data_IF_549500770080
#
_entry.id   IF_549500770080
#
_cell.length_a   1.000
_cell.length_b   1.000
_cell.length_c   1.000
_cell.angle_alpha   90.00
_cell.angle_beta   90.00
_cell.angle_gamma   90.00
#
_symmetry.space_group_name_H-M   'P 1'
#
loop_
_entity.id
_entity.type
_entity.pdbx_description
1 polymer ?
#
# COMPACT_ATOMS: atom_id res chain seq x y z
N UNK A 1 -3.18 21.08 -21.48
CA UNK A 1 -3.02 20.97 -19.62
C UNK A 1 -2.00 21.01 -19.14
N UNK A 2 -1.69 21.80 -18.21
CA UNK A 2 -0.10 21.88 -16.77
C UNK A 2 -0.27 21.38 -16.33
N UNK A 3 -0.54 19.98 -15.77
CA UNK A 3 -0.49 19.53 -14.55
C UNK A 3 0.91 19.41 -14.90
N UNK A 4 1.54 20.54 -13.33
CA UNK A 4 3.15 20.84 -13.59
C UNK A 4 3.98 19.86 -14.00
N UNK A 5 4.91 19.24 -14.56
CA UNK A 5 5.84 18.63 -15.28
C UNK A 5 6.60 18.24 -13.79
N UNK A 6 6.39 19.26 -13.38
CA UNK A 6 7.51 19.10 -12.21
C UNK A 6 6.67 18.11 -10.62
N UNK A 7 5.58 18.70 -10.67
CA UNK A 7 4.75 17.53 -9.52
C UNK A 7 4.30 16.18 -10.17
N UNK A 8 4.53 16.28 -11.47
CA UNK A 8 4.30 14.45 -11.50
C UNK A 8 5.81 13.90 -11.25
N UNK A 9 6.80 14.75 -11.55
CA UNK A 9 8.02 13.86 -11.48
C UNK A 9 8.03 14.03 -10.23
N UNK A 10 8.10 14.79 -9.14
CA UNK A 10 8.02 14.55 -7.82
C UNK A 10 6.98 13.56 -7.05
N UNK A 11 5.57 13.68 -7.70
CA UNK A 11 4.94 12.71 -7.09
C UNK A 11 5.83 10.88 -7.44
N UNK A 12 6.14 10.75 -8.65
CA UNK A 12 7.17 9.72 -9.25
C UNK A 12 8.07 9.40 -8.31
N UNK A 13 9.12 10.32 -7.85
CA UNK A 13 9.77 10.34 -6.89
C UNK A 13 9.82 10.02 -5.80
N UNK A 14 8.83 10.67 -5.35
CA UNK A 14 8.31 9.97 -3.84
C UNK A 14 7.57 8.58 -3.72
N UNK A 15 7.34 7.90 -4.78
CA UNK A 15 6.82 6.92 -4.53
C UNK A 15 7.60 5.47 -5.28
N UNK A 16 8.75 6.49 -6.19
CA UNK A 16 9.99 5.49 -6.18
C UNK A 16 10.85 5.35 -4.64
N UNK A 17 11.07 7.03 -4.30
CA UNK A 17 11.69 6.30 -3.08
C UNK A 17 11.00 6.15 -1.62
N UNK A 18 9.45 5.74 -1.60
CA UNK A 18 9.27 5.83 -0.55
C UNK A 18 8.41 4.03 -0.68
N UNK A 19 8.99 3.44 -1.30
CA UNK A 19 8.29 2.34 -1.82
C UNK A 19 9.92 1.08 -2.19
N UNK A 20 10.14 1.56 -2.82
CA UNK A 20 11.39 0.89 -3.46
C UNK A 20 12.86 1.15 -2.60
N UNK A 21 13.32 2.45 -2.59
CA UNK A 21 14.63 2.72 -1.98
C UNK A 21 14.66 3.07 -0.50
N UNK A 22 13.40 3.08 0.44
CA UNK A 22 13.55 2.87 1.48
C UNK A 22 13.60 1.70 1.82
N UNK A 23 12.73 0.86 0.90
CA UNK A 23 12.23 -0.99 0.98
C UNK A 23 13.68 -1.82 1.69
N UNK A 24 14.91 -1.29 0.64
CA UNK A 24 16.41 -1.82 0.29
C UNK A 24 17.00 -1.01 1.54
N UNK A 25 17.02 0.06 2.10
CA UNK A 25 17.65 1.07 2.83
C UNK A 25 17.06 0.34 4.15
N UNK A 26 16.18 0.41 4.44
CA UNK A 26 15.79 -0.22 5.76
C UNK A 26 15.95 -1.53 6.09
N UNK A 27 15.79 -2.31 4.85
CA UNK A 27 16.35 -3.70 5.15
C UNK A 27 18.27 -3.76 5.24
N UNK A 28 18.47 -2.98 4.33
CA UNK A 28 20.35 -3.21 5.17
C UNK A 28 20.63 -2.47 6.36
N UNK A 29 19.94 -1.10 6.46
CA UNK A 29 20.32 -0.99 8.05
C UNK A 29 19.40 -2.00 9.00
N UNK A 30 18.42 -2.70 8.90
CA UNK A 30 18.04 -3.70 10.10
C UNK A 30 19.27 -4.84 10.35
N UNK A 31 19.58 -5.65 9.29
CA UNK A 31 20.87 -6.33 9.20
C UNK A 31 21.90 -5.83 9.72
N UNK A 32 22.01 -4.78 9.58
CA UNK A 32 23.67 -4.27 10.15
C UNK A 32 23.81 -3.77 11.44
N UNK A 33 22.64 -3.18 11.57
CA UNK A 33 22.17 -2.50 13.66
C UNK A 33 22.24 -3.78 14.11
N UNK A 34 21.08 -5.13 13.53
CA UNK A 34 21.10 -6.00 14.60
C UNK A 34 22.42 -6.92 14.45
N UNK A 35 22.77 -7.02 13.30
CA UNK A 35 24.49 -7.68 13.32
C UNK A 35 25.48 -6.65 14.21
N UNK A 36 26.05 -5.52 14.20
CA UNK A 36 26.62 -4.91 15.22
C UNK A 36 26.12 -4.42 16.64
N UNK A 37 25.10 -4.42 16.69
CA UNK A 37 24.19 -4.24 18.36
C UNK A 37 23.68 -5.32 19.16
N UNK A 38 23.42 -6.32 18.39
CA UNK A 38 22.74 -7.93 18.87
C UNK A 38 23.66 -8.93 18.91
N UNK A 39 24.01 -9.04 17.49
CA UNK A 39 24.85 -10.55 16.92
C UNK A 39 26.45 -10.38 17.70
N UNK A 40 27.16 -9.28 17.44
CA UNK A 40 28.23 -8.91 17.74
C UNK A 40 28.96 -8.72 19.59
N UNK A 41 27.70 -8.22 19.87
CA UNK A 41 27.89 -8.19 21.23
C UNK A 41 27.73 -9.03 22.76
N UNK A 42 26.95 -10.14 21.61
CA UNK A 42 25.81 -11.35 22.46
C UNK A 42 27.63 -12.44 22.18
N UNK A 43 27.84 -12.86 22.93
CA UNK A 43 28.81 -13.95 22.77
C UNK A 43 28.52 -15.59 21.91
N UNK A 44 27.54 -15.75 22.26
CA UNK A 44 26.44 -17.00 21.90
C UNK A 44 26.38 -16.61 20.54
N UNK A 45 25.61 -15.35 20.33
CA UNK A 45 25.37 -15.43 18.62
C UNK A 45 26.92 -14.84 17.94
N UNK A 46 27.41 -14.45 18.29
CA UNK A 46 28.69 -14.78 17.74
C UNK A 46 29.46 -15.28 17.34
N UNK A 47 29.38 -16.37 18.15
CA UNK A 47 30.21 -17.87 17.79
C UNK A 47 28.97 -18.73 17.19
N UNK A 48 28.27 -18.28 16.52
CA UNK A 48 27.28 -18.57 15.50
C UNK A 48 27.41 -18.12 14.59
N UNK A 49 27.34 -17.10 14.19
CA UNK A 49 27.69 -16.22 13.45
C UNK A 49 28.48 -15.33 13.59
N UNK A 50 29.94 -15.58 13.36
CA UNK A 50 30.89 -15.13 13.55
C UNK A 50 30.99 -13.69 12.32
N UNK A 51 30.79 -14.03 10.72
CA UNK A 51 30.71 -12.94 10.08
C UNK A 51 29.34 -12.76 9.58
N UNK A 52 29.39 -11.05 9.52
CA UNK A 52 28.00 -10.44 8.65
C UNK A 52 27.63 -10.90 7.75
N UNK A 53 28.80 -11.74 6.39
CA UNK A 53 27.93 -12.37 5.06
C UNK A 53 27.09 -13.43 5.84
N UNK A 54 27.53 -14.25 6.76
CA UNK A 54 26.91 -15.27 6.99
C UNK A 54 25.60 -15.30 7.57
N UNK A 55 25.55 -14.17 8.52
CA UNK A 55 24.46 -13.68 9.23
C UNK A 55 23.13 -13.63 7.97
N UNK A 56 24.08 -12.71 7.26
CA UNK A 56 22.86 -11.81 5.94
C UNK A 56 22.28 -13.40 5.04
N UNK A 57 23.00 -14.14 4.75
CA UNK A 57 22.96 -15.32 3.99
C UNK A 57 21.67 -16.08 4.88
N UNK A 58 21.91 -16.24 6.15
CA UNK A 58 21.11 -16.94 6.80
C UNK A 58 19.90 -16.66 6.80
N UNK A 59 19.49 -14.98 7.23
CA UNK A 59 18.75 -14.16 7.67
C UNK A 59 17.96 -14.36 6.12
N UNK A 60 18.47 -13.75 5.42
CA UNK A 60 17.90 -13.73 4.21
C UNK A 60 17.09 -15.31 3.84
N UNK A 61 17.65 -16.41 3.71
CA UNK A 61 17.08 -17.67 3.46
C UNK A 61 15.77 -17.67 4.57
N UNK A 62 15.98 -17.26 6.05
CA UNK A 62 14.71 -17.44 6.67
C UNK A 62 13.84 -16.29 6.79
N UNK A 63 14.11 -15.26 6.24
CA UNK A 63 13.41 -14.20 6.55
C UNK A 63 12.51 -14.20 5.21
N UNK A 64 12.75 -14.63 3.72
CA UNK A 64 12.15 -14.57 2.65
C UNK A 64 11.17 -15.30 2.87
N UNK A 65 11.11 -16.80 3.31
CA UNK A 65 9.96 -17.51 3.41
C UNK A 65 9.02 -17.13 4.19
N UNK A 66 9.54 -16.28 5.26
CA UNK A 66 8.30 -16.36 6.39
C UNK A 66 7.75 -14.76 5.59
N UNK A 67 8.56 -13.90 5.56
CA UNK A 67 8.19 -12.89 5.06
C UNK A 67 6.52 -13.16 4.08
N UNK A 68 6.70 -13.85 3.22
CA UNK A 68 5.98 -14.79 1.56
C UNK A 68 4.89 -15.61 3.05
N UNK A 69 5.34 -16.33 3.60
CA UNK A 69 3.76 -17.29 4.15
C UNK A 69 3.35 -15.95 5.02
N UNK A 70 3.51 -15.22 5.66
CA UNK A 70 2.70 -13.98 6.61
C UNK A 70 2.04 -13.45 5.74
N UNK A 71 2.56 -12.87 4.38
CA UNK A 71 2.46 -12.27 3.01
C UNK A 71 0.86 -12.93 3.14
N UNK A 72 0.94 -13.80 2.65
CA UNK A 72 0.10 -15.19 2.03
C UNK A 72 -0.74 -15.45 3.07
N UNK A 73 -1.07 -15.40 4.18
CA UNK A 73 -1.91 -15.49 5.39
C UNK A 73 -2.61 -13.98 5.05
N UNK A 74 -2.28 -12.89 5.29
CA UNK A 74 -2.50 -11.20 5.20
C UNK A 74 -3.38 -11.15 4.19
N UNK A 75 -2.95 -11.94 2.67
CA UNK A 75 -3.58 -11.70 1.70
C UNK A 75 -5.21 -12.74 1.76
N UNK A 76 -4.64 -13.62 2.24
CA UNK A 76 -6.30 -14.68 2.49
C UNK A 76 -7.12 -14.28 3.79
N UNK A 77 -6.75 -13.49 4.76
CA UNK A 77 -7.48 -13.27 5.48
C UNK A 77 -7.52 -11.97 5.89
N UNK A 78 -7.02 -10.82 6.07
CA UNK A 78 -7.36 -9.46 6.18
C UNK A 78 -7.39 -8.30 5.17
N UNK A 79 -6.99 -8.78 4.02
CA UNK A 79 -7.14 -7.94 3.07
C UNK A 79 -8.59 -8.04 2.32
N UNK A 80 -9.09 -8.68 3.02
CA UNK A 80 -10.95 -8.58 2.69
C UNK A 80 -11.41 -8.38 3.24
N UNK A 81 -11.09 -8.29 4.90
CA UNK A 81 -11.80 -7.49 6.09
C UNK A 81 -10.98 -5.70 6.45
N UNK A 82 -9.80 -5.52 5.47
CA UNK A 82 -9.27 -3.70 5.22
C UNK A 82 -10.00 -3.43 3.20
N UNK A 83 -10.39 -4.29 2.93
CA UNK A 83 -10.66 -3.72 1.75
C UNK A 83 -12.92 -3.56 1.89
N UNK A 84 -12.79 -4.32 2.93
CA UNK A 84 -14.48 -4.20 3.18
C UNK A 84 -14.50 -3.02 4.12
N UNK A 85 -14.10 -2.80 5.05
CA UNK A 85 -13.79 -1.56 5.90
C UNK A 85 -13.72 -0.20 4.78
N UNK A 86 -12.56 0.26 4.46
CA UNK A 86 -12.22 0.95 3.67
C UNK A 86 -13.66 1.51 2.12
N UNK A 87 -13.96 0.44 2.14
CA UNK A 87 -15.51 0.57 1.02
C UNK A 87 -16.69 1.11 1.64
N UNK A 88 -17.01 0.05 2.96
CA UNK A 88 -17.95 0.75 3.73
C UNK A 88 -17.43 2.43 4.26
N UNK A 89 -16.53 2.47 4.54
CA UNK A 89 -16.15 4.04 5.05
C UNK A 89 -15.85 5.11 3.58
N UNK A 90 -16.38 4.45 2.85
CA UNK A 90 -16.68 5.75 1.37
C UNK A 90 -17.64 6.07 1.02
N UNK A 91 -18.47 7.03 1.80
CA UNK A 91 -19.79 8.08 1.46
C UNK A 91 -19.68 8.23 0.09
N UNK A 92 -18.59 8.26 -0.75
CA UNK A 92 -19.25 8.92 -2.05
C UNK A 92 -19.59 7.36 -2.81
N UNK A 93 -18.62 6.48 -2.75
CA UNK A 93 -18.95 5.09 -3.32
C UNK A 93 -20.47 4.34 -2.94
N UNK A 94 -20.61 4.39 -1.54
CA UNK A 94 -22.33 4.33 -0.88
C UNK A 94 -22.91 5.40 -1.74
N UNK A 95 -23.27 6.41 -1.73
CA UNK A 95 -24.17 7.33 -2.83
C UNK A 95 -24.30 6.94 -4.06
N UNK A 96 -22.83 6.72 -4.70
CA UNK A 96 -23.20 6.19 -6.36
C UNK A 96 -23.56 5.06 -6.34
N UNK A 97 -23.49 3.77 -5.54
CA UNK A 97 -24.22 2.39 -5.64
C UNK A 97 -25.90 2.56 -5.04
N UNK A 98 -25.90 3.64 -4.14
CA UNK A 98 -27.40 4.07 -3.80
C UNK A 98 -28.03 4.38 -5.21
N UNK A 99 -27.55 5.49 -5.72
CA UNK A 99 -28.26 5.92 -7.00
C UNK A 99 -28.38 5.28 -8.29
N UNK A 100 -27.39 4.35 -8.44
CA UNK A 100 -27.51 3.36 -9.40
C UNK A 100 -28.68 2.25 -9.20
N UNK A 101 -28.82 1.97 -7.74
CA UNK A 101 -30.06 0.89 -7.54
C UNK A 101 -31.22 1.91 -7.84
N UNK A 102 -31.05 2.83 -7.26
CA UNK A 102 -32.69 3.89 -7.19
C UNK A 102 -33.03 4.00 -8.33
N UNK A 103 -32.49 4.20 -9.48
CA UNK A 103 -32.58 4.27 -11.08
C UNK A 103 -33.03 2.75 -11.83
N UNK A 104 -32.17 1.72 -10.83
CA UNK A 104 -32.98 0.49 -11.86
C UNK A 104 -34.35 0.17 -10.95
N UNK A 105 -34.80 0.85 -10.00
CA UNK A 105 -35.47 0.68 -9.32
C UNK A 105 -37.20 1.54 -9.76
N UNK A 106 -36.60 2.29 -10.30
CA UNK A 106 -37.60 3.44 -10.96
C UNK A 106 -37.69 4.65 -9.64
N UNK A 107 -37.01 4.48 -8.87
CA UNK A 107 -37.42 5.20 -7.74
C UNK A 107 -36.71 6.57 -7.53
N UNK A 108 -35.51 6.98 -8.42
CA UNK A 108 -34.79 8.32 -9.10
C UNK A 108 -35.93 9.10 -9.39
N UNK A 109 -35.81 10.10 -8.93
CA UNK A 109 -36.18 11.33 -9.89
C UNK A 109 -35.10 11.58 -10.54
N UNK A 110 -36.24 12.43 -11.98
CA UNK A 110 -34.96 12.82 -12.82
C UNK A 110 -34.54 14.01 -12.31
N UNK A 111 -34.32 15.21 -11.29
CA UNK A 111 -33.57 16.08 -11.02
C UNK A 111 -32.65 15.05 -10.25
N UNK A 112 -32.92 14.37 -9.47
CA UNK A 112 -31.48 13.71 -8.32
C UNK A 112 -30.73 13.26 -9.83
N UNK A 113 -31.41 12.33 -10.55
CA UNK A 113 -30.33 11.87 -11.86
C UNK A 113 -29.67 13.33 -12.23
N UNK A 114 -30.25 14.22 -12.55
CA UNK A 114 -29.59 15.47 -12.93
C UNK A 114 -28.20 15.58 -12.10
N UNK A 115 -28.86 16.16 -10.91
CA UNK A 115 -27.96 16.40 -9.83
C UNK A 115 -26.62 14.82 -9.92
N UNK A 116 -26.97 14.42 -9.77
CA UNK A 116 -25.88 13.05 -9.84
C UNK A 116 -24.72 13.00 -11.38
N UNK A 117 -25.94 13.53 -12.46
CA UNK A 117 -24.64 13.32 -13.75
C UNK A 117 -23.70 14.44 -13.70
N UNK A 118 -24.40 16.00 -12.71
CA UNK A 118 -23.53 16.98 -12.72
C UNK A 118 -22.01 16.86 -12.34
N UNK A 119 -22.13 15.93 -10.76
CA UNK A 119 -21.34 15.70 -9.90
C UNK A 119 -20.11 14.63 -10.88
N UNK A 120 -20.80 13.31 -11.47
CA UNK A 120 -20.35 12.85 -12.26
C UNK A 120 -18.92 13.39 -13.63
N UNK A 121 -19.43 14.66 -13.81
CA UNK A 121 -19.26 15.47 -14.91
C UNK A 121 -18.22 16.56 -14.42
N UNK A 122 -18.79 16.65 -13.30
CA UNK A 122 -17.40 17.61 -12.49
C UNK A 122 -16.22 16.69 -12.02
N UNK A 123 -16.50 15.65 -11.73
CA UNK A 123 -15.37 15.08 -11.41
C UNK A 123 -14.20 14.48 -12.71
N UNK A 124 -15.26 14.13 -13.69
CA UNK A 124 -14.33 14.11 -14.95
C UNK A 124 -13.80 14.68 -15.48
N UNK A 125 -14.16 16.33 -15.05
CA UNK A 125 -13.81 17.52 -16.00
C UNK A 125 -12.57 18.07 -14.67
N UNK A 126 -12.12 17.50 -13.76
CA UNK A 126 -11.30 17.38 -13.08
C UNK A 126 -9.85 15.87 -13.21
N UNK A 127 -10.37 14.82 -13.95
CA UNK A 127 -9.61 13.90 -13.56
C UNK A 127 -9.26 13.70 -15.72
N UNK A 128 -9.53 14.07 -16.46
CA UNK A 128 -9.36 14.75 -17.86
C UNK A 128 -7.70 14.59 -17.94
N UNK A 129 -7.18 14.27 -18.62
CA UNK A 129 -5.82 13.27 -18.73
C UNK A 129 -4.97 14.20 -20.14
#
# INVERSE_FOLDING_TARGET
MKQGWMRKRWWEFRQGHSVYLIFVLTFMNFILISYRLLIEKIPFFKELFPDLWIFVILFLAVYIPAALLIGYWHRKTQLKVESTLTHQQNPLLAKMFRMMLDVQTGKATKEEMQEYRILLRDIEKKMDF
#
